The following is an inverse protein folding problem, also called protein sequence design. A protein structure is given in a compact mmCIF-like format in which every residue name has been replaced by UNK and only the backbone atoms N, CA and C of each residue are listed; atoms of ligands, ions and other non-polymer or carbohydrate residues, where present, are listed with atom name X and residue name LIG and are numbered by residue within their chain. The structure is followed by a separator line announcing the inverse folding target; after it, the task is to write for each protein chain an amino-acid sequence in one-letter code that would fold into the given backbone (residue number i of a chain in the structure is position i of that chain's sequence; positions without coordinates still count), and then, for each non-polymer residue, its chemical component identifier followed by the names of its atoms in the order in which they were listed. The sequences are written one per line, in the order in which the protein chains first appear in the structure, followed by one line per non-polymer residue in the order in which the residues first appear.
data_IF_132877561778
#
_entry.id   IF_132877561778
#
_cell.length_a   1.000
_cell.length_b   1.000
_cell.length_c   1.000
_cell.angle_alpha   90.00
_cell.angle_beta   90.00
_cell.angle_gamma   90.00
#
_symmetry.space_group_name_H-M   'P 1'
#
loop_
_entity.id
_entity.type
_entity.pdbx_description
1 polymer ?
#
# COMPACT_ATOMS: atom_id res chain seq x y z
N UNK A 1 0.94 -56.27 17.11
CA UNK A 1 0.19 -55.00 17.91
C UNK A 1 -0.67 -54.24 17.20
N UNK A 2 -0.81 -54.16 15.58
CA UNK A 2 -1.44 -53.33 15.21
C UNK A 2 -3.11 -53.75 14.88
N UNK A 3 -2.73 -55.00 14.76
CA UNK A 3 -4.83 -55.69 14.26
C UNK A 3 -5.85 -55.22 15.41
N UNK A 4 -5.60 -54.63 16.44
CA UNK A 4 -6.57 -54.44 17.64
C UNK A 4 -7.48 -52.74 16.94
N UNK A 5 -5.78 -52.32 16.79
CA UNK A 5 -5.83 -50.83 16.62
C UNK A 5 -7.11 -50.39 15.34
N UNK A 6 -6.81 -51.27 14.51
CA UNK A 6 -7.65 -51.24 13.42
C UNK A 6 -9.06 -52.20 13.51
N UNK A 7 -9.35 -52.63 14.11
CA UNK A 7 -10.78 -52.90 14.34
C UNK A 7 -11.17 -52.33 15.24
N UNK A 8 -10.79 -51.17 16.02
CA UNK A 8 -11.07 -50.21 16.85
C UNK A 8 -11.61 -49.37 16.31
N UNK A 9 -10.72 -49.08 15.07
CA UNK A 9 -10.43 -47.38 14.05
C UNK A 9 -11.77 -47.95 13.15
N UNK A 10 -11.89 -48.89 12.51
CA UNK A 10 -13.37 -49.49 11.76
C UNK A 10 -14.47 -49.33 12.34
N UNK A 11 -14.12 -49.81 13.75
CA UNK A 11 -15.74 -49.68 14.59
C UNK A 11 -16.15 -48.09 14.81
N UNK A 12 -14.99 -47.24 15.13
CA UNK A 12 -15.65 -45.71 14.79
C UNK A 12 -15.73 -45.12 14.13
N UNK A 13 -15.13 -45.54 13.10
CA UNK A 13 -15.55 -44.85 11.41
C UNK A 13 -17.17 -45.44 11.32
N UNK A 14 -17.64 -46.59 11.63
CA UNK A 14 -18.86 -46.92 10.82
C UNK A 14 -20.27 -46.46 11.67
N UNK A 15 -19.53 -45.49 12.80
CA UNK A 15 -20.83 -44.57 13.29
C UNK A 15 -20.55 -43.15 12.96
N UNK A 16 -19.79 -42.68 12.17
CA UNK A 16 -19.60 -41.56 11.74
C UNK A 16 -21.05 -41.61 10.27
N UNK A 17 -21.73 -40.46 10.29
CA UNK A 17 -22.65 -40.48 9.06
C UNK A 17 -21.89 -39.48 8.09
N UNK A 18 -21.70 -40.19 7.10
CA UNK A 18 -21.14 -38.64 6.33
C UNK A 18 -21.82 -37.61 5.84
N UNK A 19 -20.82 -36.09 5.92
CA UNK A 19 -21.64 -34.93 6.39
C UNK A 19 -22.43 -34.49 5.17
N UNK A 20 -23.77 -33.86 5.43
CA UNK A 20 -24.89 -33.81 4.12
C UNK A 20 -23.61 -32.80 3.92
N UNK A 21 -23.01 -32.86 2.14
CA UNK A 21 -22.68 -32.13 1.14
C UNK A 21 -23.60 -31.24 0.70
N UNK A 22 -23.82 -30.18 0.95
CA UNK A 22 -25.03 -29.28 0.22
C UNK A 22 -24.28 -28.80 -1.03
N UNK A 23 -24.48 -29.06 -1.59
CA UNK A 23 -24.14 -28.47 -2.90
C UNK A 23 -24.41 -26.90 -3.53
N UNK A 24 -23.56 -26.17 -3.86
CA UNK A 24 -23.56 -24.72 -3.56
C UNK A 24 -25.37 -23.86 -4.25
N UNK A 25 -25.96 -25.07 -5.25
CA UNK A 25 -26.88 -24.35 -5.67
C UNK A 25 -28.41 -24.57 -4.33
N UNK A 26 -28.19 -25.89 -3.78
CA UNK A 26 -29.17 -25.62 -2.45
C UNK A 26 -28.59 -24.68 -1.41
N UNK A 27 -27.41 -24.23 -0.94
CA UNK A 27 -27.03 -23.18 -0.38
C UNK A 27 -27.50 -21.98 -0.98
N UNK A 28 -27.46 -21.67 -2.15
CA UNK A 28 -28.29 -20.38 -3.10
C UNK A 28 -29.68 -20.06 -2.74
N UNK A 29 -30.25 -21.45 -2.75
CA UNK A 29 -31.82 -21.73 -2.79
C UNK A 29 -32.18 -21.18 -1.52
N UNK A 30 -31.52 -21.49 -0.27
CA UNK A 30 -31.47 -21.39 0.74
C UNK A 30 -31.32 -19.70 1.70
N UNK A 31 -30.58 -19.29 0.96
CA UNK A 31 -30.16 -17.83 0.97
C UNK A 31 -31.03 -17.03 0.46
N UNK A 32 -31.40 -17.30 -0.50
CA UNK A 32 -32.62 -16.76 -1.42
C UNK A 32 -34.27 -16.67 -0.88
N UNK A 33 -34.25 -17.63 -0.50
CA UNK A 33 -35.41 -17.57 0.89
C UNK A 33 -35.43 -16.84 2.27
N UNK A 34 -34.18 -16.99 2.72
CA UNK A 34 -33.87 -16.26 3.62
C UNK A 34 -33.93 -14.47 3.14
N UNK A 35 -33.87 -14.29 2.28
CA UNK A 35 -33.25 -12.92 1.73
C UNK A 35 -34.71 -12.49 1.44
N UNK A 36 -35.69 -13.33 0.74
CA UNK A 36 -37.01 -13.10 0.61
C UNK A 36 -37.68 -13.24 2.03
N UNK A 37 -37.81 -13.16 3.14
CA UNK A 37 -38.30 -13.49 4.22
C UNK A 37 -38.07 -12.65 5.42
N UNK A 38 -36.50 -12.04 5.11
CA UNK A 38 -36.18 -10.87 5.42
C UNK A 38 -36.43 -9.95 5.08
N UNK A 39 -36.92 -9.52 3.57
CA UNK A 39 -37.16 -8.25 2.95
C UNK A 39 -38.80 -8.43 3.35
N UNK A 40 -39.55 -9.40 3.55
CA UNK A 40 -41.06 -9.48 3.89
C UNK A 40 -41.26 -8.70 5.19
N UNK A 41 -40.52 -9.09 6.09
CA UNK A 41 -40.18 -8.83 7.36
C UNK A 41 -39.88 -7.31 7.83
N UNK A 42 -38.83 -7.26 6.96
CA UNK A 42 -38.48 -5.42 7.01
C UNK A 42 -39.62 -4.44 6.10
N UNK A 43 -40.61 -5.10 5.31
CA UNK A 43 -41.65 -4.02 4.95
C UNK A 43 -42.84 -3.98 5.74
N UNK A 44 -42.98 -5.17 6.78
CA UNK A 44 -43.72 -5.23 7.62
C UNK A 44 -42.93 -4.15 9.01
N UNK A 45 -41.75 -4.81 9.49
CA UNK A 45 -41.37 -3.51 10.31
C UNK A 45 -41.67 -1.94 10.14
N UNK A 46 -41.23 -1.50 8.76
CA UNK A 46 -41.60 -0.10 8.06
C UNK A 46 -42.73 -0.21 8.64
N UNK A 47 -43.40 -0.61 8.70
CA UNK A 47 -45.11 -0.68 9.08
C UNK A 47 -45.51 -0.75 10.77
N UNK A 48 -44.72 -0.95 10.92
CA UNK A 48 -45.21 -1.65 12.43
C UNK A 48 -45.32 -0.50 13.61
N UNK A 49 -45.03 0.85 13.49
CA UNK A 49 -45.14 1.53 14.32
C UNK A 49 -46.48 2.92 13.77
N UNK A 50 -47.40 2.20 13.14
CA UNK A 50 -48.55 3.11 13.43
C UNK A 50 -49.42 2.19 14.75
N UNK A 51 -48.88 2.71 16.08
CA UNK A 51 -49.37 2.37 16.79
C UNK A 51 -50.13 3.11 17.61
N UNK A 52 -51.27 4.03 16.60
CA UNK A 52 -51.73 4.92 16.85
C UNK A 52 -53.63 3.99 16.43
N UNK A 53 -54.47 4.26 17.51
CA UNK A 53 -55.97 3.80 17.22
C UNK A 53 -56.52 4.56 16.09
N UNK A 54 -56.38 5.73 15.47
CA UNK A 54 -57.17 6.46 14.42
C UNK A 54 -56.10 6.34 13.31
N UNK A 55 -57.17 5.15 12.32
CA UNK A 55 -56.53 4.98 10.66
C UNK A 55 -57.09 6.05 10.03
N UNK A 56 -57.94 7.03 10.01
CA UNK A 56 -58.39 8.13 8.96
C UNK A 56 -57.42 8.52 7.91
N UNK A 57 -57.66 8.71 7.19
CA UNK A 57 -57.13 8.97 5.64
C UNK A 57 -56.36 10.68 6.15
N UNK A 58 -55.52 10.93 6.17
CA UNK A 58 -54.50 12.57 6.19
C UNK A 58 -54.54 13.49 4.88
N UNK A 59 -55.33 13.81 4.33
CA UNK A 59 -55.37 14.97 3.14
C UNK A 59 -53.91 15.81 3.57
N UNK A 60 -53.72 16.23 2.57
CA UNK A 60 -52.56 17.62 2.38
C UNK A 60 -53.55 18.50 1.76
N UNK A 61 -53.06 19.78 2.09
CA UNK A 61 -54.17 20.90 1.08
C UNK A 61 -53.12 21.17 0.21
N UNK A 62 -51.99 20.36 -0.14
CA UNK A 62 -51.84 20.91 -1.75
C UNK A 62 -52.41 19.83 -2.37
N UNK A 63 -53.18 18.47 -2.04
CA UNK A 63 -53.62 17.57 -2.82
C UNK A 63 -55.08 17.64 -3.06
N UNK A 64 -56.06 18.40 -2.11
CA UNK A 64 -57.07 18.57 -2.16
C UNK A 64 -57.87 20.03 -2.75
N UNK A 65 -58.82 20.64 -2.99
CA UNK A 65 -59.00 21.37 -3.49
C UNK A 65 -59.88 22.32 -1.91
N UNK A 66 -59.35 22.62 -1.15
CA UNK A 66 -59.24 23.39 0.07
C UNK A 66 -59.94 24.59 0.08
N UNK A 67 -61.06 24.46 0.64
CA UNK A 67 -61.34 26.62 0.42
C UNK A 67 -60.83 27.41 1.28
N UNK A 68 -59.75 26.80 1.39
CA UNK A 68 -59.09 27.92 2.73
C UNK A 68 -58.06 29.23 1.97
N UNK A 69 -58.07 30.27 2.03
CA UNK A 69 -57.27 31.40 1.44
C UNK A 69 -56.52 31.83 2.33
N UNK A 70 -56.00 30.78 3.48
CA UNK A 70 -54.97 31.63 4.52
C UNK A 70 -53.25 30.71 4.71
N UNK A 71 -52.38 31.06 5.10
CA UNK A 71 -51.40 30.83 5.66
C UNK A 71 -51.73 30.17 7.04
N UNK A 72 -52.10 28.83 7.25
CA UNK A 72 -52.23 28.19 8.17
C UNK A 72 -50.29 27.71 8.76
N UNK A 73 -50.36 27.67 9.82
CA UNK A 73 -49.12 26.82 10.16
C UNK A 73 -48.84 25.31 9.95
N UNK A 74 -50.32 24.51 9.56
CA UNK A 74 -50.30 23.34 9.19
C UNK A 74 -51.18 23.01 7.96
N UNK A 75 -50.52 22.71 7.45
CA UNK A 75 -50.51 22.56 5.71
C UNK A 75 -51.68 20.71 5.59
N UNK A 76 -52.02 19.97 6.67
CA UNK A 76 -52.54 19.05 6.74
C UNK A 76 -54.08 18.92 7.71
N UNK A 77 -55.03 18.15 6.93
CA UNK A 77 -56.19 18.21 7.60
C UNK A 77 -56.58 16.57 7.58
N UNK A 78 -57.41 15.88 8.49
CA UNK A 78 -57.73 15.06 8.83
C UNK A 78 -59.29 15.18 8.79
N UNK A 79 -60.27 14.35 8.65
CA UNK A 79 -62.28 14.00 8.91
C UNK A 79 -62.33 13.58 9.23
N UNK A 80 -62.13 13.01 11.16
CA UNK A 80 -62.53 11.50 11.43
C UNK A 80 -63.18 11.99 12.69
N UNK A 81 -64.70 11.21 12.38
CA UNK A 81 -65.33 10.78 13.54
C UNK A 81 -65.00 10.01 14.78
N UNK A 82 -63.66 10.03 15.35
CA UNK A 82 -63.11 9.34 16.17
C UNK A 82 -63.70 10.22 17.56
N UNK A 83 -63.42 9.35 18.91
CA UNK A 83 -63.92 9.88 20.34
C UNK A 83 -62.45 10.70 20.61
N UNK A 84 -62.54 11.95 21.09
CA UNK A 84 -61.37 12.58 20.90
C UNK A 84 -59.99 11.81 21.83
N UNK A 85 -60.05 11.39 22.66
CA UNK A 85 -58.83 10.65 23.21
C UNK A 85 -58.16 9.71 22.47
N UNK A 86 -58.61 9.13 20.91
CA UNK A 86 -58.42 8.54 20.27
C UNK A 86 -57.69 9.07 18.92
N UNK A 87 -58.14 10.75 18.98
CA UNK A 87 -57.78 11.57 17.88
C UNK A 87 -56.38 11.60 17.77
N UNK A 88 -56.22 12.05 16.62
CA UNK A 88 -54.52 12.43 16.26
C UNK A 88 -54.38 14.03 16.21
N UNK A 89 -53.48 14.30 17.36
CA UNK A 89 -53.03 15.65 17.41
C UNK A 89 -53.19 16.79 15.85
N UNK A 90 -53.24 17.88 16.01
CA UNK A 90 -53.16 18.65 14.26
C UNK A 90 -51.58 18.98 14.08
N UNK A 91 -50.81 19.13 15.14
CA UNK A 91 -49.33 18.99 15.06
C UNK A 91 -48.64 18.06 14.54
N UNK A 92 -48.97 16.85 15.00
CA UNK A 92 -48.45 15.75 14.30
C UNK A 92 -49.01 15.12 13.38
N UNK A 93 -50.11 15.75 12.72
CA UNK A 93 -50.78 15.08 11.22
C UNK A 93 -49.75 14.75 10.41
N UNK A 94 -48.79 16.00 9.77
CA UNK A 94 -48.05 15.74 9.13
C UNK A 94 -46.92 14.54 8.79
N UNK A 95 -46.64 14.61 10.28
CA UNK A 95 -45.43 13.14 10.51
C UNK A 95 -45.83 12.19 10.56
N UNK A 96 -47.43 11.77 10.82
CA UNK A 96 -48.54 10.69 11.15
C UNK A 96 -48.41 10.35 9.63
N UNK A 97 -48.73 11.26 8.60
CA UNK A 97 -48.92 11.02 7.21
C UNK A 97 -47.96 10.56 6.62
N UNK A 98 -46.65 11.20 6.84
CA UNK A 98 -45.44 10.92 6.21
C UNK A 98 -44.29 9.65 7.21
N UNK A 99 -44.98 9.32 8.21
CA UNK A 99 -44.80 7.60 8.47
C UNK A 99 -45.80 7.12 7.92
N UNK A 100 -47.08 6.95 7.51
CA UNK A 100 -47.62 6.35 6.85
C UNK A 100 -47.26 5.93 5.68
N UNK A 101 -46.67 6.78 5.03
CA UNK A 101 -46.70 6.89 3.50
C UNK A 101 -44.89 6.52 3.16
N UNK A 102 -44.28 6.02 4.47
CA UNK A 102 -42.89 5.55 3.98
C UNK A 102 -43.00 4.61 3.21
N UNK A 103 -42.24 4.60 2.22
CA UNK A 103 -41.99 3.46 1.25
C UNK A 103 -40.83 3.45 0.97
N UNK A 104 -40.23 1.97 1.66
CA UNK A 104 -38.54 1.75 1.27
C UNK A 104 -37.87 2.54 2.66
N UNK A 105 -38.02 2.30 3.63
CA UNK A 105 -37.23 2.82 4.67
C UNK A 105 -36.89 4.74 4.85
N UNK A 106 -37.21 5.75 3.59
CA UNK A 106 -36.81 6.99 3.30
C UNK A 106 -38.35 7.99 3.69
N UNK A 107 -38.16 8.21 4.68
CA UNK A 107 -38.71 9.67 5.32
C UNK A 107 -38.20 10.42 5.12
N UNK A 108 -38.89 11.88 5.22
CA UNK A 108 -38.29 13.44 4.89
C UNK A 108 -38.16 13.70 6.09
N UNK A 109 -38.80 12.93 6.87
CA UNK A 109 -38.82 13.61 8.78
C UNK A 109 -38.43 12.59 9.48
N UNK A 110 -37.11 11.94 9.01
CA UNK A 110 -36.12 11.34 9.85
C UNK A 110 -35.19 11.50 10.58
N UNK A 111 -35.04 11.59 12.01
CA UNK A 111 -33.65 11.98 12.37
C UNK A 111 -32.38 11.50 11.74
N UNK A 112 -31.81 12.23 10.61
CA UNK A 112 -31.11 11.53 9.76
C UNK A 112 -31.19 12.24 8.34
N UNK A 113 -32.00 12.61 8.15
CA UNK A 113 -31.76 13.56 7.04
C UNK A 113 -31.77 14.98 6.70
N UNK A 114 -31.93 15.69 7.57
CA UNK A 114 -31.64 17.18 8.13
C UNK A 114 -29.97 17.01 8.20
N UNK A 115 -29.45 16.20 9.03
CA UNK A 115 -27.98 16.33 8.84
C UNK A 115 -26.85 15.76 7.51
N UNK A 116 -27.75 15.26 6.68
CA UNK A 116 -27.40 14.55 4.99
C UNK A 116 -25.94 15.37 4.48
N UNK A 117 -26.84 16.89 4.45
CA UNK A 117 -25.77 17.36 3.77
C UNK A 117 -24.41 18.08 4.21
N UNK A 118 -24.39 18.22 5.62
CA UNK A 118 -23.37 18.23 6.16
C UNK A 118 -22.43 16.92 6.54
N UNK A 119 -22.83 15.88 6.56
CA UNK A 119 -22.31 14.56 6.54
C UNK A 119 -21.61 14.43 4.96
N UNK A 120 -22.23 14.95 4.08
CA UNK A 120 -21.63 14.78 2.49
C UNK A 120 -20.53 15.42 2.91
N UNK A 121 -20.38 16.92 3.34
CA UNK A 121 -19.38 17.97 3.44
C UNK A 121 -18.44 17.46 3.94
N UNK A 122 -18.63 16.94 5.75
CA UNK A 122 -17.89 16.32 6.26
C UNK A 122 -16.89 14.86 5.59
N UNK A 123 -17.52 14.28 4.72
CA UNK A 123 -17.00 12.94 4.02
C UNK A 123 -15.61 13.80 2.89
N UNK A 124 -16.51 14.38 1.91
CA UNK A 124 -15.69 14.89 0.83
C UNK A 124 -14.41 15.68 1.71
N UNK A 125 -14.84 16.49 2.48
CA UNK A 125 -13.52 16.85 3.52
C UNK A 125 -12.30 15.98 4.15
N UNK A 126 -13.09 15.09 4.65
CA UNK A 126 -11.98 13.57 5.11
C UNK A 126 -11.10 12.94 4.11
N UNK A 127 -11.87 12.89 2.52
CA UNK A 127 -11.29 12.40 1.72
C UNK A 127 -9.96 13.42 0.87
N UNK A 128 -10.57 14.72 0.74
CA UNK A 128 -9.06 15.79 0.64
C UNK A 128 -8.13 15.60 1.38
N UNK A 129 -8.29 15.97 2.85
CA UNK A 129 -7.44 15.25 3.49
C UNK A 129 -6.29 14.21 3.18
N UNK A 130 -7.33 13.18 3.30
CA UNK A 130 -6.44 12.03 2.79
C UNK A 130 -5.71 11.72 1.97
N UNK A 131 -5.94 12.80 0.59
CA UNK A 131 -5.29 12.61 -0.58
C UNK A 131 -4.17 13.50 -0.73
N UNK A 132 -3.93 14.37 -0.05
CA UNK A 132 -2.82 15.21 0.85
C UNK A 132 -1.78 14.92 1.28
N UNK A 133 -2.47 13.97 2.12
CA UNK A 133 -1.47 13.34 3.27
C UNK A 133 -0.67 11.89 1.96
N UNK A 134 -1.25 11.31 1.11
CA UNK A 134 -1.13 10.37 0.21
C UNK A 134 0.25 10.94 -0.48
N UNK A 135 0.00 12.36 -1.11
CA UNK A 135 0.96 12.90 -2.10
C UNK A 135 1.99 13.36 -1.26
N UNK A 136 1.72 13.60 -0.07
CA UNK A 136 3.15 13.89 0.72
C UNK A 136 4.20 13.08 0.91
N UNK A 137 3.41 11.81 1.50
CA UNK A 137 3.78 10.74 1.69
C UNK A 137 4.65 10.32 0.33
N UNK A 138 4.10 10.26 -0.75
CA UNK A 138 4.81 9.29 -2.06
C UNK A 138 6.18 10.58 -2.31
N UNK A 139 6.11 12.53 -2.40
CA UNK A 139 6.66 12.83 -2.53
C UNK A 139 7.98 12.62 -1.46
N UNK A 140 7.92 12.35 -0.25
CA UNK A 140 9.28 11.83 0.95
C UNK A 140 9.29 10.31 0.04
N UNK A 141 9.33 9.70 0.16
CA UNK A 141 9.17 8.42 -0.57
C UNK A 141 10.27 8.55 -1.92
N UNK A 142 10.03 9.25 -2.71
CA UNK A 142 10.66 9.83 -4.12
C UNK A 142 12.04 10.65 -3.92
N UNK A 143 11.93 11.65 -2.56
CA UNK A 143 13.10 12.14 -2.30
C UNK A 143 14.11 11.49 -1.23
N UNK A 144 13.57 10.09 -0.78
CA UNK A 144 14.62 9.55 0.03
C UNK A 144 15.12 7.87 -0.92
N UNK A 145 14.12 8.15 -1.88
CA UNK A 145 15.06 7.08 -3.27
C UNK A 145 15.82 7.91 -4.39
N UNK A 146 15.90 9.15 -4.08
CA UNK A 146 16.39 9.91 -4.77
C UNK A 146 17.72 10.34 -4.07
N UNK A 147 17.98 9.94 -2.81
CA UNK A 147 19.15 10.24 -1.77
C UNK A 147 19.93 9.02 -1.80
N UNK A 148 19.19 8.05 -1.64
CA UNK A 148 19.52 6.63 -1.61
C UNK A 148 20.16 6.28 -3.18
N UNK A 149 19.57 6.32 -4.15
CA UNK A 149 20.38 6.31 -5.10
C UNK A 149 21.85 7.24 -5.43
N UNK A 150 22.10 8.24 -5.18
CA UNK A 150 23.07 9.24 -5.07
C UNK A 150 24.17 8.63 -4.33
N UNK A 151 23.76 7.85 -3.09
CA UNK A 151 24.70 7.64 -1.85
C UNK A 151 25.41 6.20 -2.55
N UNK A 152 24.01 5.33 -3.15
CA UNK A 152 24.92 4.32 -3.82
C UNK A 152 25.75 4.10 -5.35
N UNK A 153 25.58 5.12 -5.85
CA UNK A 153 26.51 5.81 -6.68
C UNK A 153 27.81 6.47 -5.76
N UNK A 154 27.82 7.30 -5.03
CA UNK A 154 28.85 7.33 -4.27
C UNK A 154 29.86 6.34 -3.59
N UNK A 155 28.76 5.11 -3.27
CA UNK A 155 29.61 3.89 -2.60
C UNK A 155 30.24 3.46 -3.67
N UNK A 156 30.19 3.41 -4.82
CA UNK A 156 30.72 2.59 -6.23
C UNK A 156 32.49 3.45 -6.30
N UNK A 157 32.73 4.76 -5.65
CA UNK A 157 33.91 5.70 -6.52
C UNK A 157 35.03 5.42 -4.62
N UNK A 158 36.28 5.31 -5.40
CA UNK A 158 37.21 5.36 -4.52
C UNK A 158 37.61 6.41 -3.60
N UNK A 159 38.18 6.07 -2.22
CA UNK A 159 38.06 7.32 -1.71
C UNK A 159 39.47 8.24 -2.41
N UNK A 160 39.50 9.09 -2.68
CA UNK A 160 40.63 10.07 -3.21
C UNK A 160 41.36 11.25 -2.38
N UNK A 161 41.32 10.88 -1.16
CA UNK A 161 42.20 11.17 -0.20
C UNK A 161 43.64 11.23 -0.09
N UNK A 162 44.62 11.87 0.33
CA UNK A 162 46.28 11.75 0.70
C UNK A 162 46.54 10.51 1.33
N UNK A 163 47.06 9.59 0.90
CA UNK A 163 47.47 8.52 1.77
C UNK A 163 48.90 8.16 1.77
N UNK A 164 49.58 7.50 3.08
CA UNK A 164 50.40 7.24 3.04
C UNK A 164 51.29 5.87 2.06
N UNK A 165 51.73 5.59 1.21
CA UNK A 165 52.16 4.69 0.61
C UNK A 165 52.28 3.69 1.23
N UNK A 166 51.74 2.52 1.14
CA UNK A 166 52.28 1.31 2.16
C UNK A 166 52.69 0.12 1.34
N UNK A 167 53.95 0.08 0.98
CA UNK A 167 54.18 -1.15 0.20
C UNK A 167 54.25 -2.47 0.58
N UNK A 168 53.39 -3.64 0.03
CA UNK A 168 53.19 -4.40 0.72
C UNK A 168 54.00 -5.85 0.85
N UNK A 169 54.20 -6.87 1.34
CA UNK A 169 55.25 -7.21 1.70
C UNK A 169 55.60 -8.29 0.26
N UNK A 170 56.92 -7.83 -0.21
CA UNK A 170 57.20 -8.83 -1.40
C UNK A 170 57.77 -10.53 -0.98
N UNK A 171 57.16 -11.67 -1.50
CA UNK A 171 57.83 -12.74 -1.47
C UNK A 171 58.92 -13.12 -2.39
N UNK A 172 60.13 -12.73 -1.56
CA UNK A 172 61.39 -13.12 -2.14
C UNK A 172 61.92 -14.67 -2.90
N UNK A 173 60.90 -15.10 -2.49
CA UNK A 173 60.62 -16.83 -2.50
C UNK A 173 59.81 -16.98 -4.39
N UNK A 174 59.10 -16.33 -4.28
CA UNK A 174 57.90 -16.39 -5.50
C UNK A 174 58.68 -16.55 -6.78
N UNK A 175 58.32 -18.20 -7.59
CA UNK A 175 58.98 -18.25 -8.48
C UNK A 175 58.02 -18.20 -10.01
N UNK A 176 56.80 -17.25 -9.44
CA UNK A 176 56.15 -16.73 -10.84
C UNK A 176 55.63 -15.06 -10.36
N UNK A 177 55.25 -14.36 -11.38
CA UNK A 177 55.05 -12.90 -10.58
C UNK A 177 53.69 -12.67 -10.01
N UNK A 178 52.72 -14.15 -10.26
CA UNK A 178 51.58 -13.95 -9.19
C UNK A 178 51.86 -13.88 -7.85
N UNK A 179 53.09 -14.94 -7.67
CA UNK A 179 52.99 -15.25 -6.33
C UNK A 179 53.70 -14.33 -5.46
N UNK A 180 54.68 -12.90 -5.82
CA UNK A 180 55.21 -12.55 -5.49
C UNK A 180 54.36 -10.90 -4.67
N UNK A 181 53.47 -10.93 -4.56
CA UNK A 181 52.63 -9.95 -4.10
C UNK A 181 51.03 -10.43 -3.70
N UNK A 182 50.66 -10.45 -2.46
CA UNK A 182 49.69 -11.48 -1.74
C UNK A 182 48.49 -10.04 -2.15
N UNK A 183 47.82 -10.24 -3.13
CA UNK A 183 46.56 -9.75 -3.65
C UNK A 183 45.60 -9.52 -2.44
N UNK A 184 45.70 -10.36 -2.05
CA UNK A 184 44.47 -10.68 -0.50
C UNK A 184 44.48 -9.79 0.64
N UNK A 185 45.60 -8.85 0.66
CA UNK A 185 45.95 -8.21 1.60
C UNK A 185 45.21 -6.94 1.54
N UNK A 186 45.15 -5.94 2.63
CA UNK A 186 43.95 -4.80 2.36
C UNK A 186 45.19 -3.52 1.93
N UNK A 187 45.62 -4.16 0.42
CA UNK A 187 45.83 -2.69 -0.07
C UNK A 187 45.18 -1.57 -0.85
N UNK A 188 45.21 -0.50 -0.54
CA UNK A 188 45.26 0.50 -1.34
C UNK A 188 44.92 0.87 -3.06
N UNK A 189 43.74 0.73 -3.02
CA UNK A 189 43.39 1.19 -5.02
C UNK A 189 44.75 2.20 -5.41
N UNK A 190 45.09 1.74 -6.60
CA UNK A 190 45.67 2.55 -7.06
C UNK A 190 45.40 4.29 -7.86
N UNK A 191 45.85 4.88 -7.31
CA UNK A 191 45.54 6.54 -7.53
C UNK A 191 44.80 6.98 -9.36
N UNK A 192 45.43 5.80 -9.95
CA UNK A 192 44.74 5.33 -11.29
C UNK A 192 43.48 5.39 -11.66
N UNK A 193 42.93 4.23 -10.50
CA UNK A 193 41.31 3.55 -10.61
C UNK A 193 40.50 4.42 -9.14
N UNK A 194 41.48 5.00 -8.46
CA UNK A 194 39.69 5.31 -8.00
C UNK A 194 38.83 6.58 -8.12
N UNK A 195 39.33 6.55 -9.11
CA UNK A 195 38.24 7.64 -9.89
C UNK A 195 36.89 6.84 -10.49
N UNK A 196 37.79 5.85 -11.05
CA UNK A 196 36.96 4.91 -11.52
C UNK A 196 35.96 3.99 -10.71
N UNK A 197 34.21 3.59 -11.17
CA UNK A 197 33.34 3.00 -10.46
C UNK A 197 33.40 1.55 -10.64
N UNK A 198 33.13 0.45 -9.86
CA UNK A 198 33.44 -0.93 -10.33
C UNK A 198 32.42 -1.65 -11.41
N UNK A 199 31.70 -0.80 -12.29
CA UNK A 199 31.29 -0.76 -13.65
C UNK A 199 32.20 -0.36 -14.17
N UNK A 200 32.82 0.43 -14.59
CA UNK A 200 33.96 0.43 -15.05
C UNK A 200 35.10 0.12 -15.40
N UNK A 201 35.52 -0.50 -13.99
CA UNK A 201 36.51 -1.34 -14.02
C UNK A 201 36.28 -2.27 -14.37
N UNK A 202 34.67 -3.07 -14.51
CA UNK A 202 34.49 -4.26 -15.08
C UNK A 202 34.62 -4.33 -16.89
N UNK A 203 34.12 -3.12 -17.19
CA UNK A 203 33.86 -2.64 -18.85
C UNK A 203 35.22 -2.72 -19.45
N UNK A 204 36.67 -2.32 -18.80
CA UNK A 204 37.68 -2.25 -19.10
C UNK A 204 38.25 -3.72 -19.09
N UNK A 205 38.03 -4.41 -18.45
CA UNK A 205 37.98 -6.15 -18.67
C UNK A 205 37.57 -6.98 -20.20
N UNK A 206 36.12 -6.34 -20.49
CA UNK A 206 35.51 -6.87 -21.64
C UNK A 206 36.23 -6.08 -23.03
N UNK A 207 36.81 -5.00 -22.46
CA UNK A 207 36.78 -4.23 -23.70
C UNK A 207 38.57 -3.23 -23.38
N UNK A 208 39.28 -4.24 -23.21
CA UNK A 208 40.82 -3.51 -22.81
C UNK A 208 41.30 -2.18 -23.89
N UNK A 209 42.09 -1.55 -23.34
CA UNK A 209 42.54 -0.08 -23.68
C UNK A 209 43.47 -0.60 -24.93
N UNK A 210 43.08 -0.12 -25.98
CA UNK A 210 43.82 -0.19 -27.40
C UNK A 210 44.78 0.98 -27.19
N UNK A 211 46.11 0.00 -26.79
CA UNK A 211 47.65 1.04 -26.77
C UNK A 211 48.44 1.36 -28.37
N UNK A 212 48.81 1.88 -28.58
CA UNK A 212 49.55 2.16 -29.38
C UNK A 212 50.88 1.57 -30.04
N UNK A 213 51.13 0.49 -31.37
CA UNK A 213 52.41 -0.24 -31.07
C UNK A 213 53.90 0.48 -30.79
N UNK A 214 54.18 0.94 -29.54
CA UNK A 214 55.31 1.56 -29.57
C UNK A 214 56.91 1.26 -29.72
N UNK A 215 57.58 1.91 -30.68
CA UNK A 215 59.02 0.80 -30.48
C UNK A 215 59.94 0.34 -29.79
N UNK A 216 59.59 -0.34 -29.06
CA UNK A 216 60.25 -1.02 -27.71
C UNK A 216 61.85 -0.97 -27.66
N UNK A 217 62.33 -0.85 -29.22
CA UNK A 217 63.85 -1.68 -29.18
C UNK A 217 64.63 -0.59 -30.11
N UNK A 218 64.03 0.59 -29.88
CA UNK A 218 64.90 2.00 -30.19
C UNK A 218 66.44 2.06 -29.01
N UNK A 219 67.28 2.70 -29.78
CA UNK A 219 68.60 2.86 -28.77
C UNK A 219 68.47 4.17 -28.00
N UNK A 220 67.66 4.83 -28.22
CA UNK A 220 67.23 5.78 -27.09
C UNK A 220 66.09 5.41 -25.93
N UNK A 221 65.32 4.28 -26.22
CA UNK A 221 64.72 3.48 -25.02
C UNK A 221 65.23 2.61 -24.06
N UNK A 222 66.48 2.00 -25.27
CA UNK A 222 67.30 1.17 -24.43
C UNK A 222 68.27 2.09 -23.25
N UNK A 223 68.99 3.16 -23.97
CA UNK A 223 69.87 4.19 -23.22
C UNK A 223 68.74 4.65 -22.07
N UNK A 224 67.82 5.18 -21.97
CA UNK A 224 66.70 5.65 -21.08
C UNK A 224 66.74 4.53 -19.81
N UNK A 225 65.92 2.85 -20.53
CA UNK A 225 65.70 1.95 -19.21
C UNK A 225 67.10 1.69 -18.88
N UNK A 226 68.43 1.91 -19.41
CA UNK A 226 69.84 2.22 -18.21
C UNK A 226 69.58 3.17 -17.64
N UNK A 227 69.94 4.31 -18.10
CA UNK A 227 70.26 5.54 -16.91
C UNK A 227 69.28 5.31 -15.74
N UNK A 228 67.13 4.72 -16.07
CA UNK A 228 66.29 4.71 -15.17
C UNK A 228 67.03 3.52 -13.95
N UNK A 229 67.47 2.55 -14.62
CA UNK A 229 67.57 1.01 -13.84
C UNK A 229 68.93 1.66 -12.79
N UNK A 230 70.00 2.33 -13.59
CA UNK A 230 71.00 2.76 -12.62
C UNK A 230 71.10 3.58 -11.63
N UNK A 231 70.19 4.85 -11.94
CA UNK A 231 69.51 5.88 -10.73
C UNK A 231 68.73 4.96 -9.96
N UNK A 232 67.49 3.98 -10.28
CA UNK A 232 66.73 3.62 -9.41
C UNK A 232 67.67 2.83 -8.83
N UNK A 233 68.71 2.16 -8.49
CA UNK A 233 69.47 1.22 -8.27
C UNK A 233 70.14 1.89 -7.10
N UNK A 234 70.12 3.68 -6.86
CA UNK A 234 70.73 4.32 -5.53
C UNK A 234 69.61 4.52 -4.63
N UNK A 235 68.45 4.62 -5.37
CA UNK A 235 67.06 5.03 -4.65
C UNK A 235 66.58 3.58 -3.95
N UNK A 236 66.88 2.54 -3.61
CA UNK A 236 66.36 1.00 -3.34
C UNK A 236 65.96 1.17 -1.71
N UNK A 237 64.91 1.40 -1.15
CA UNK A 237 64.14 1.24 -0.03
C UNK A 237 63.04 2.35 0.33
N UNK A 238 62.38 2.47 1.10
CA UNK A 238 61.47 3.49 1.76
C UNK A 238 62.32 4.69 2.62
N UNK A 239 63.25 3.95 3.16
CA UNK A 239 64.21 4.92 4.61
C UNK A 239 65.45 5.70 3.37
N UNK A 240 65.17 5.68 1.97
CA UNK A 240 66.07 6.46 0.94
C UNK A 240 65.13 7.39 0.01
N UNK A 241 63.85 6.90 0.23
CA UNK A 241 62.50 7.80 -0.15
C UNK A 241 62.41 8.72 0.40
N UNK A 242 62.19 8.71 1.68
CA UNK A 242 61.96 10.04 2.77
C UNK A 242 62.98 10.56 3.04
#
# INVERSE_FOLDING_TARGET
MIVPLLHQWTKANALFKPPVINQCRTIELKLTKLWHRKNEFLHTLDTLFDILTCKCSIQLCSESNCSHSGKRENNSHIDCGCPREKKIPVLELEFIKAQRTKAEGQGSMQMGSIDYSETKKQIANAKKREQIREREQKKKMKSEEAIQREEELCQDLGDCSFHSRKVPPINVNATKLSELVDLSLEVLEPPLTTSLTSQELRNLKETPMQVPKWPSHTQSVERCVKMVTEAAGHVYSHERRE
#
